data_IF_200469596049
#
_entry.id   IF_200469596049
#
_cell.length_a   1.000
_cell.length_b   1.000
_cell.length_c   1.000
_cell.angle_alpha   90.00
_cell.angle_beta   90.00
_cell.angle_gamma   90.00
#
_symmetry.space_group_name_H-M   'P 1'
#
loop_
_entity.id
_entity.type
_entity.pdbx_description
1 polymer ?
#
# COMPACT_ATOMS: atom_id res chain seq x y z
N UNK A 1 11.10 8.10 0.01
CA UNK A 1 9.71 8.00 -0.35
C UNK A 1 8.53 9.14 0.37
N UNK A 2 8.84 9.04 1.85
CA UNK A 2 8.22 9.63 2.71
C UNK A 2 8.60 11.48 3.15
N UNK A 3 9.29 11.62 2.40
CA UNK A 3 10.06 13.06 2.50
C UNK A 3 9.19 13.83 0.80
N UNK A 4 9.73 12.87 0.06
CA UNK A 4 9.03 13.33 -1.20
C UNK A 4 7.81 13.73 -0.98
N UNK A 5 6.56 12.81 -0.95
CA UNK A 5 5.22 13.14 0.14
C UNK A 5 4.59 14.09 0.99
N UNK A 6 5.36 14.56 1.74
CA UNK A 6 5.54 15.83 2.93
C UNK A 6 5.53 17.12 1.94
N UNK A 7 7.06 16.82 1.04
CA UNK A 7 7.32 18.40 0.63
C UNK A 7 6.39 19.04 -0.70
N UNK A 8 6.64 17.81 -1.32
CA UNK A 8 5.29 17.62 -3.07
C UNK A 8 3.98 18.26 -2.71
N UNK A 9 3.86 19.17 -3.78
CA UNK A 9 2.51 19.32 -3.83
C UNK A 9 1.41 18.59 -4.23
N UNK A 10 -0.03 18.97 -3.73
CA UNK A 10 -0.87 17.83 -3.56
C UNK A 10 -0.87 17.05 -4.69
N UNK A 11 -1.31 17.68 -6.07
CA UNK A 11 -1.49 17.54 -7.88
C UNK A 11 -0.02 15.97 -7.50
N UNK A 12 1.39 16.50 -7.11
CA UNK A 12 2.74 15.39 -7.50
C UNK A 12 2.45 13.93 -6.40
N UNK A 13 1.80 14.37 -5.52
CA UNK A 13 1.37 13.56 -4.12
C UNK A 13 1.02 12.69 -4.68
N UNK A 14 -0.03 12.77 -4.99
CA UNK A 14 -1.39 12.23 -6.26
C UNK A 14 -0.70 11.62 -7.31
N UNK A 15 -0.30 12.01 -8.34
CA UNK A 15 0.45 11.34 -8.99
C UNK A 15 1.39 10.01 -8.73
N UNK A 16 2.53 10.66 -7.87
CA UNK A 16 3.54 9.83 -7.09
C UNK A 16 2.63 8.09 -6.52
N UNK A 17 1.53 8.67 -5.64
CA UNK A 17 1.12 7.60 -5.55
C UNK A 17 -0.08 6.62 -6.28
N UNK A 18 -0.76 7.35 -7.22
CA UNK A 18 -1.95 6.64 -8.21
C UNK A 18 -0.72 5.77 -9.41
N UNK A 19 0.69 6.56 -10.13
CA UNK A 19 0.94 5.79 -10.96
C UNK A 19 2.60 5.66 -10.87
N UNK A 20 3.08 6.34 -9.95
CA UNK A 20 4.77 6.12 -10.59
C UNK A 20 5.14 5.02 -9.26
N UNK A 21 4.70 4.46 -8.28
CA UNK A 21 4.67 3.27 -7.58
C UNK A 21 4.74 2.43 -8.31
N UNK A 22 3.36 2.31 -8.95
CA UNK A 22 2.82 1.12 -9.52
C UNK A 22 3.60 0.79 -11.30
N UNK A 23 4.36 1.95 -11.48
CA UNK A 23 5.18 1.40 -12.40
C UNK A 23 6.45 0.69 -12.17
N UNK A 24 6.67 0.80 -10.78
CA UNK A 24 8.39 0.11 -10.13
C UNK A 24 7.36 -1.02 -10.16
N UNK A 25 6.46 -1.15 -9.49
CA UNK A 25 5.32 -2.74 -9.57
C UNK A 25 5.64 -3.54 -10.93
N UNK A 26 5.14 -2.68 -11.69
CA UNK A 26 4.90 -3.70 -13.20
C UNK A 26 6.20 -3.45 -13.86
N UNK A 27 7.30 -2.83 -13.28
CA UNK A 27 8.92 -3.46 -13.50
C UNK A 27 9.08 -4.53 -13.05
N UNK A 28 8.75 -4.57 -11.49
CA UNK A 28 9.38 -5.96 -11.02
C UNK A 28 8.26 -7.24 -11.64
N UNK A 29 7.28 -7.17 -11.77
CA UNK A 29 6.25 -8.29 -12.44
C UNK A 29 7.14 -8.32 -13.76
N UNK A 30 7.47 -7.98 -14.67
CA UNK A 30 8.04 -8.03 -15.75
C UNK A 30 9.27 -7.88 -16.22
N UNK A 31 10.48 -7.81 -15.22
CA UNK A 31 11.78 -7.92 -15.37
C UNK A 31 12.56 -8.93 -13.93
N UNK A 32 11.86 -8.60 -12.33
CA UNK A 32 12.38 -9.69 -12.03
C UNK A 32 11.82 -11.18 -11.61
N UNK A 33 10.36 -10.83 -11.62
CA UNK A 33 9.72 -12.66 -12.08
C UNK A 33 10.46 -13.64 -13.05
N UNK A 34 10.46 -13.41 -14.45
CA UNK A 34 11.13 -14.07 -15.13
C UNK A 34 12.51 -14.48 -14.61
N UNK A 35 13.39 -13.37 -14.41
CA UNK A 35 14.50 -13.83 -14.00
C UNK A 35 14.35 -14.55 -12.47
N UNK A 36 13.41 -14.70 -11.48
CA UNK A 36 13.85 -15.38 -10.36
C UNK A 36 13.08 -16.97 -10.00
N UNK A 37 12.09 -17.14 -11.75
CA UNK A 37 11.67 -18.12 -11.69
C UNK A 37 12.93 -19.14 -12.38
N UNK A 38 13.82 -18.63 -12.32
CA UNK A 38 15.19 -20.25 -12.94
C UNK A 38 15.62 -20.78 -11.69
N UNK A 39 15.53 -21.48 -11.53
CA UNK A 39 15.85 -23.28 -10.45
C UNK A 39 16.89 -22.49 -9.35
N UNK A 40 18.08 -21.77 -9.62
CA UNK A 40 19.18 -21.64 -8.36
C UNK A 40 18.87 -20.54 -7.85
N UNK A 41 18.00 -19.64 -7.62
CA UNK A 41 17.67 -18.30 -7.01
C UNK A 41 16.84 -18.36 -5.80
N UNK A 42 16.62 -19.68 -5.25
CA UNK A 42 15.60 -19.69 -4.00
C UNK A 42 16.02 -18.54 -2.65
N UNK A 43 17.60 -19.03 -2.20
CA UNK A 43 18.13 -17.79 -1.82
C UNK A 43 17.98 -16.59 -1.48
N UNK A 44 18.17 -16.13 -2.64
CA UNK A 44 18.11 -14.55 -3.17
C UNK A 44 16.51 -14.01 -2.81
N UNK A 45 15.72 -15.03 -3.15
CA UNK A 45 14.41 -14.57 -2.80
C UNK A 45 14.16 -14.47 -1.29
N UNK A 46 14.22 -15.62 -0.52
CA UNK A 46 14.39 -15.50 1.00
C UNK A 46 14.94 -14.49 1.83
N UNK A 47 15.81 -13.99 0.91
CA UNK A 47 16.55 -12.35 1.64
C UNK A 47 15.60 -10.72 1.14
N UNK A 48 15.06 -11.17 0.06
CA UNK A 48 14.16 -10.02 -0.91
C UNK A 48 12.73 -10.55 0.56
N UNK A 49 12.48 -11.40 0.53
CA UNK A 49 10.98 -11.55 1.44
C UNK A 49 11.50 -10.84 2.86
N UNK A 50 12.74 -11.30 3.20
CA UNK A 50 12.85 -10.97 4.89
C UNK A 50 12.86 -9.53 4.65
N UNK A 51 13.56 -9.03 3.93
CA UNK A 51 13.61 -7.18 4.37
C UNK A 51 12.48 -6.99 3.74
N UNK A 52 11.22 -7.00 2.81
CA UNK A 52 9.86 -6.43 2.61
C UNK A 52 9.36 -6.79 4.27
N UNK A 53 9.23 -8.14 5.05
CA UNK A 53 8.99 -8.25 5.90
C UNK A 53 9.61 -7.33 7.26
N UNK A 54 10.60 -7.26 7.02
CA UNK A 54 11.45 -6.42 7.92
C UNK A 54 10.44 -4.37 8.02
N UNK A 55 10.62 -4.17 6.41
CA UNK A 55 10.03 -2.58 5.55
C UNK A 55 8.64 -2.83 6.45
N UNK A 56 7.59 -3.68 6.20
CA UNK A 56 6.75 -3.86 7.14
C UNK A 56 6.22 -4.00 8.43
N UNK A 57 6.74 -4.74 9.28
CA UNK A 57 6.80 -4.79 10.80
C UNK A 57 7.34 -2.74 11.24
N UNK A 58 8.45 -2.85 10.02
CA UNK A 58 9.29 -1.18 10.92
C UNK A 58 8.20 -0.17 10.25
N UNK A 59 7.30 0.16 9.05
CA UNK A 59 6.60 1.18 8.63
C UNK A 59 5.15 0.81 9.78
N UNK A 60 5.09 0.13 9.92
CA UNK A 60 3.57 -0.13 10.68
C UNK A 60 3.27 0.17 12.66
N UNK A 61 5.04 -0.21 12.93
CA UNK A 61 5.33 0.93 14.14
C UNK A 61 5.20 1.97 13.82
N UNK A 62 5.92 2.48 12.99
CA UNK A 62 6.44 3.80 12.94
C UNK A 62 4.95 4.91 12.60
N UNK A 63 4.11 3.85 11.88
CA UNK A 63 2.73 4.76 11.76
C UNK A 63 1.52 4.79 12.73
N UNK A 64 1.64 4.40 13.84
CA UNK A 64 1.36 4.76 15.30
C UNK A 64 1.57 5.64 15.75
N UNK A 65 3.06 6.37 15.52
CA UNK A 65 2.97 7.82 16.01
C UNK A 65 3.30 8.62 15.04
N UNK A 66 2.49 9.03 13.83
CA UNK A 66 2.27 9.55 13.20
C UNK A 66 1.35 10.66 13.61
N UNK A 67 1.58 11.93 13.70
CA UNK A 67 0.58 12.96 13.96
C UNK A 67 0.18 13.68 12.64
N UNK A 68 1.21 13.74 11.66
CA UNK A 68 1.00 14.37 10.09
C UNK A 68 0.13 13.04 9.18
N UNK A 69 -1.27 13.68 8.76
CA UNK A 69 -1.91 13.11 7.95
C UNK A 69 -1.45 12.79 6.56
N UNK A 70 -0.65 13.58 5.96
CA UNK A 70 0.09 13.54 5.04
C UNK A 70 1.26 12.18 4.77
N UNK A 71 2.30 12.13 5.78
CA UNK A 71 3.17 10.85 6.13
C UNK A 71 2.25 9.89 7.08
N UNK A 72 0.82 9.52 7.32
CA UNK A 72 0.35 8.74 8.08
C UNK A 72 -0.46 7.85 6.32
N UNK A 73 -0.68 8.52 5.58
CA UNK A 73 -1.54 7.85 4.35
C UNK A 73 -0.21 7.48 3.03
N UNK A 74 1.17 8.39 3.46
CA UNK A 74 2.20 7.62 2.46
C UNK A 74 3.14 5.90 3.81
N UNK A 75 2.95 6.44 4.82
CA UNK A 75 3.89 4.83 5.47
C UNK A 75 2.32 3.84 5.37
N UNK A 76 1.06 4.34 5.01
CA UNK A 76 0.60 2.84 4.82
C UNK A 76 0.65 2.77 3.49
N UNK A 77 0.56 3.27 2.62
CA UNK A 77 1.13 2.98 1.10
C UNK A 77 2.20 2.15 1.15
N UNK A 78 3.01 2.71 1.90
CA UNK A 78 4.12 1.42 1.45
C UNK A 78 4.20 -0.35 2.56
N UNK A 79 3.12 0.80 3.48
CA UNK A 79 2.70 -1.14 4.07
C UNK A 79 2.05 -1.87 3.10
N UNK A 80 1.28 -1.12 2.50
CA UNK A 80 0.44 -2.09 1.52
C UNK A 80 1.29 -2.64 0.66
N UNK A 81 1.79 -2.27 -0.11
CA UNK A 81 2.85 -2.39 -1.10
C UNK A 81 3.84 -3.29 -0.87
N UNK A 82 4.52 -3.10 0.23
CA UNK A 82 5.23 -4.28 0.94
C UNK A 82 4.71 -5.73 0.82
N UNK A 83 3.38 -5.38 1.51
CA UNK A 83 2.56 -6.93 1.08
C UNK A 83 2.43 -7.62 0.00
N UNK A 84 1.89 -6.40 -1.06
CA UNK A 84 1.79 -6.87 -2.47
C UNK A 84 3.30 -7.62 -2.96
N UNK A 85 4.17 -6.94 -2.56
CA UNK A 85 5.62 -7.24 -3.16
C UNK A 85 5.93 -8.37 -2.60
N UNK A 86 5.50 -9.18 -1.33
CA UNK A 86 5.51 -10.45 -1.01
C UNK A 86 4.36 -11.49 -1.48
N UNK A 87 3.37 -11.10 -1.61
CA UNK A 87 2.69 -11.84 -2.51
C UNK A 87 2.88 -12.02 -4.16
N UNK A 88 3.96 -11.12 -4.67
CA UNK A 88 4.02 -10.89 -6.01
C UNK A 88 5.70 -11.88 -6.24
N UNK A 89 6.36 -12.15 -5.05
CA UNK A 89 7.65 -13.28 -4.56
C UNK A 89 7.26 -14.40 -4.40
N UNK A 90 5.79 -14.68 -3.94
CA UNK A 90 5.49 -15.74 -3.97
C UNK A 90 5.81 -16.65 -5.45
N UNK A 91 5.33 -16.74 -6.22
CA UNK A 91 5.50 -16.63 -7.99
C UNK A 91 4.49 -18.01 -8.11
N UNK A 92 3.07 -17.59 -7.48
CA UNK A 92 1.92 -18.18 -7.59
C UNK A 92 0.78 -17.59 -8.31
N UNK A 93 0.22 -18.26 -9.15
CA UNK A 93 -1.02 -17.70 -10.00
C UNK A 93 -1.44 -16.84 -9.39
N UNK A 94 -1.92 -17.42 -8.15
CA UNK A 94 -3.14 -16.41 -7.27
C UNK A 94 -2.23 -15.54 -6.78
N UNK A 95 -0.85 -15.18 -6.58
CA UNK A 95 0.29 -14.35 -6.18
C UNK A 95 0.27 -13.32 -6.56
N UNK A 96 0.46 -13.64 -7.75
CA UNK A 96 0.60 -12.68 -9.19
C UNK A 96 -0.97 -11.62 -9.40
N UNK A 97 -1.98 -12.91 -9.07
CA UNK A 97 -3.45 -11.83 -9.49
C UNK A 97 -4.27 -10.94 -8.47
N UNK A 98 -3.58 -11.67 -6.82
CA UNK A 98 -3.68 -10.74 -6.11
C UNK A 98 -2.27 -9.28 -6.03
N UNK A 99 -1.49 -9.49 -6.31
CA UNK A 99 -0.25 -8.11 -6.33
C UNK A 99 -1.24 -7.22 -7.83
N UNK A 100 -1.49 -7.82 -8.72
CA UNK A 100 -1.97 -7.11 -9.60
C UNK A 100 -3.17 -6.47 -9.08
N UNK A 101 -4.29 -7.26 -8.51
CA UNK A 101 -5.36 -6.01 -7.94
C UNK A 101 -5.36 -5.21 -7.05
N UNK A 102 -4.36 -5.56 -5.51
CA UNK A 102 -4.10 -4.83 -5.05
C UNK A 102 -3.33 -3.65 -5.20
N UNK A 103 -2.41 -3.55 -6.18
CA UNK A 103 -1.35 -2.63 -6.92
C UNK A 103 -2.78 -1.60 -7.15
N UNK A 104 -3.71 -2.41 -8.26
CA UNK A 104 -4.72 -1.45 -8.81
C UNK A 104 -5.60 -0.34 -7.41
N UNK A 105 -5.94 -1.53 -6.92
CA UNK A 105 -6.78 -1.24 -5.91
C UNK A 105 -6.74 0.14 -4.85
N UNK A 106 -5.27 -0.29 -4.29
CA UNK A 106 -4.68 0.70 -3.46
C UNK A 106 -3.95 2.38 -3.84
N UNK A 107 -4.11 1.89 -5.82
CA UNK A 107 -3.44 3.30 -6.30
C UNK A 107 -4.79 4.12 -6.39
N UNK A 108 -6.15 3.68 -6.77
CA UNK A 108 -7.14 4.58 -6.40
C UNK A 108 -7.24 4.92 -4.90
N UNK A 109 -7.11 4.24 -3.65
CA UNK A 109 -7.69 4.66 -2.82
C UNK A 109 -6.75 5.86 -2.03
N UNK A 110 -5.40 5.32 -2.36
CA UNK A 110 -4.32 6.37 -2.07
C UNK A 110 -4.01 7.70 -3.03
N UNK A 111 -4.58 7.70 -4.10
CA UNK A 111 -5.06 9.24 -5.17
C UNK A 111 -6.13 9.59 -4.40
N UNK A 112 -7.35 9.03 -3.46
CA UNK A 112 -8.36 9.64 -2.84
C UNK A 112 -7.97 10.32 -1.75
N UNK A 113 -6.90 10.01 -0.81
CA UNK A 113 -6.73 10.10 0.11
C UNK A 113 -6.03 10.96 0.04
N UNK A 114 -4.27 11.30 -0.45
CA UNK A 114 -3.74 12.49 -0.90
C UNK A 114 -4.45 13.50 -1.22
N UNK A 115 -5.27 13.84 -2.52
CA UNK A 115 -6.20 14.67 -2.91
C UNK A 115 -7.59 15.09 -1.33
N UNK A 116 -8.02 14.06 -0.85
CA UNK A 116 -8.70 14.81 0.39
C UNK A 116 -7.90 15.50 1.50
N UNK A 117 -6.77 15.06 1.58
CA UNK A 117 -5.59 15.73 2.79
C UNK A 117 -5.17 16.78 1.77
N UNK A 118 -5.04 17.16 0.43
CA UNK A 118 -4.33 18.48 0.12
C UNK A 118 -5.71 19.04 0.26
N UNK A 119 -7.22 19.05 -0.16
CA UNK A 119 -8.39 20.03 0.06
C UNK A 119 -8.54 20.30 1.27
N UNK A 120 -8.07 19.36 3.13
CA UNK A 120 -8.04 20.11 3.98
C UNK A 120 -6.99 21.04 4.36
N UNK A 121 -5.84 20.80 3.60
CA UNK A 121 -4.45 21.53 4.07
C UNK A 121 -4.78 22.92 3.41
N UNK A 122 -5.57 23.17 1.79
CA UNK A 122 -5.50 24.43 1.28
C UNK A 122 -7.04 24.91 2.04
N UNK A 123 -7.72 24.28 2.97
CA UNK A 123 -8.94 25.19 3.55
C UNK A 123 -8.40 25.34 5.00
N UNK A 124 -7.79 24.76 5.50
CA UNK A 124 -6.92 25.16 7.42
C UNK A 124 -5.72 25.22 7.30
N UNK A 125 -4.78 25.27 6.50
CA UNK A 125 -3.67 25.62 6.55
C UNK A 125 -2.32 24.54 7.66
N UNK A 126 -3.55 23.40 7.58
CA UNK A 126 -2.51 22.75 8.86
C UNK A 126 -2.81 20.92 8.70
N UNK A 127 -1.56 20.25 8.68
CA UNK A 127 -1.92 18.52 8.01
C UNK A 127 -1.96 17.77 9.72
N UNK A 128 -2.13 18.80 10.99
CA UNK A 128 -2.25 17.72 11.79
C UNK A 128 -3.13 17.05 12.56
N UNK A 129 -3.41 15.81 12.80
CA UNK A 129 -4.95 15.00 13.19
C UNK A 129 -5.27 15.47 14.18
N UNK A 130 -4.72 15.88 15.13
CA UNK A 130 -5.21 16.57 16.43
C UNK A 130 -6.12 17.93 16.23
N UNK A 131 -6.28 18.63 14.82
CA UNK A 131 -6.41 19.62 14.58
C UNK A 131 -8.21 19.68 14.19
N UNK A 132 -7.97 18.23 13.75
CA UNK A 132 -9.52 18.54 12.88
C UNK A 132 -10.43 17.81 13.33
N UNK A 133 -10.73 18.11 14.97
CA UNK A 133 -11.93 17.23 15.62
C UNK A 133 -13.15 17.41 15.55
N UNK A 134 -13.58 18.18 14.97
CA UNK A 134 -14.78 19.11 14.51
C UNK A 134 -15.23 18.89 12.95
N UNK A 135 -14.49 18.37 11.88
CA UNK A 135 -14.48 17.88 10.44
C UNK A 135 -15.75 17.60 10.36
N UNK A 136 -16.76 16.83 10.85
CA UNK A 136 -18.12 16.06 11.12
C UNK A 136 -18.90 16.89 10.60
N UNK A 137 -18.91 18.59 11.45
CA UNK A 137 -19.42 19.36 12.11
C UNK A 137 -19.92 20.33 10.68
N UNK A 138 -18.51 20.92 10.32
CA UNK A 138 -17.83 22.11 9.52
C UNK A 138 -18.20 21.26 8.31
N UNK A 139 -18.03 19.82 7.61
CA UNK A 139 -17.93 19.56 6.31
C UNK A 139 -18.42 18.27 6.14
N UNK A 140 -19.82 17.95 6.68
CA UNK A 140 -20.40 16.39 6.62
C UNK A 140 -20.15 15.20 5.42
N UNK A 141 -20.34 16.47 4.10
CA UNK A 141 -20.12 15.47 2.88
C UNK A 141 -18.64 15.25 2.83
N UNK A 142 -17.69 16.16 2.59
CA UNK A 142 -16.62 15.75 2.56
C UNK A 142 -15.93 15.09 3.32
N UNK A 143 -16.68 14.58 5.33
CA UNK A 143 -16.01 13.73 6.12
C UNK A 143 -16.43 12.46 6.03
N UNK A 144 -17.78 12.39 5.29
CA UNK A 144 -18.56 10.84 4.86
C UNK A 144 -17.71 10.21 3.46
N UNK A 145 -17.10 11.12 2.58
CA UNK A 145 -16.37 10.63 1.25
C UNK A 145 -15.20 10.26 2.17
N UNK A 146 -14.44 11.04 2.82
CA UNK A 146 -12.91 10.87 3.38
C UNK A 146 -12.93 9.51 4.36
N UNK A 147 -13.70 9.33 4.93
CA UNK A 147 -14.32 8.31 5.88
C UNK A 147 -14.49 6.72 5.19
N UNK A 148 -15.25 6.80 4.01
CA UNK A 148 -14.67 5.78 2.91
C UNK A 148 -13.86 5.45 2.02
N UNK A 149 -12.65 6.62 2.03
CA UNK A 149 -11.54 6.51 1.30
C UNK A 149 -10.24 5.81 2.24
N UNK A 150 -10.67 5.62 3.77
CA UNK A 150 -9.82 5.60 5.09
C UNK A 150 -10.55 3.49 4.84
N UNK A 151 -11.66 3.85 5.00
CA UNK A 151 -12.17 2.38 5.22
C UNK A 151 -11.72 1.62 4.03
N UNK A 152 -11.72 2.01 3.23
CA UNK A 152 -11.04 1.23 1.87
C UNK A 152 -9.55 0.75 1.94
N UNK A 153 -8.71 2.17 2.28
CA UNK A 153 -7.06 1.89 2.72
C UNK A 153 -7.01 0.74 4.06
N UNK A 154 -7.97 0.59 5.10
CA UNK A 154 -8.18 -0.25 6.13
C UNK A 154 -8.36 -1.76 5.86
N UNK A 155 -8.19 -1.98 4.22
CA UNK A 155 -9.09 -2.89 3.57
C UNK A 155 -10.24 -4.13 3.97
N UNK A 156 -11.51 -2.74 4.52
CA UNK A 156 -12.61 -3.33 5.03
C UNK A 156 -13.14 -4.65 3.86
N UNK A 157 -14.08 -5.29 5.03
CA UNK A 157 -14.52 -6.13 4.13
C UNK A 157 -15.90 -5.73 2.69
N UNK A 158 -15.61 -5.76 1.17
CA UNK A 158 -16.35 -5.28 0.75
C UNK A 158 -15.62 -4.26 -0.39
N UNK A 159 -14.42 -3.96 0.23
CA UNK A 159 -13.64 -3.23 -0.68
C UNK A 159 -12.75 -4.33 -1.75
N UNK A 160 -12.20 -2.76 -2.69
CA UNK A 160 -11.03 -4.01 -3.75
C UNK A 160 -9.83 -4.31 -3.02
N UNK A 161 -9.45 -3.47 -1.61
CA UNK A 161 -8.38 -3.76 -1.28
C UNK A 161 -8.44 -4.82 -0.45
N UNK A 162 -9.75 -5.06 0.06
CA UNK A 162 -9.56 -6.71 0.37
C UNK A 162 -9.78 -7.66 -0.16
N UNK A 163 -10.40 -7.63 -0.99
CA UNK A 163 -9.93 -8.88 -1.96
C UNK A 163 -8.83 -9.13 -2.35
N UNK A 164 -8.09 -7.89 -2.81
CA UNK A 164 -6.61 -7.62 -3.11
C UNK A 164 -5.53 -8.44 -2.44
N UNK A 165 -5.97 -8.42 -0.52
CA UNK A 165 -5.13 -8.39 0.35
C UNK A 165 -5.49 -10.14 0.25
N UNK A 166 -6.92 -10.87 0.36
CA UNK A 166 -6.85 -12.40 0.89
C UNK A 166 -6.18 -12.71 -0.52
N UNK A 167 -6.79 -12.27 -1.80
CA UNK A 167 -5.42 -13.29 -3.11
C UNK A 167 -4.86 -13.60 -2.83
N UNK A 168 -3.87 -12.42 -2.17
CA UNK A 168 -2.39 -12.12 -1.72
C UNK A 168 -2.05 -13.12 -1.11
N UNK A 169 -3.18 -13.30 0.18
CA UNK A 169 -2.56 -13.80 1.45
C UNK A 169 -2.92 -15.44 1.05
N UNK A 170 -3.84 -16.22 0.25
CA UNK A 170 -3.70 -17.29 -0.33
C UNK A 170 -2.78 -17.81 -1.36
N UNK A 171 -2.13 -16.83 -2.13
CA UNK A 171 -0.79 -17.05 -3.07
C UNK A 171 0.13 -17.39 -2.32
N UNK A 172 1.06 -16.55 -1.37
CA UNK A 172 1.54 -16.58 -0.16
C UNK A 172 1.27 -18.35 0.66
N UNK A 173 -0.11 -18.31 0.79
CA UNK A 173 0.40 -19.79 1.60
C UNK A 173 0.12 -20.68 0.77
N UNK A 174 -0.04 -20.78 -0.60
CA UNK A 174 0.18 -22.05 -1.44
C UNK A 174 1.69 -22.28 -1.20
N UNK A 175 2.42 -20.99 -1.27
CA UNK A 175 3.67 -21.37 -1.39
C UNK A 175 4.14 -22.05 -0.32
N UNK A 176 3.99 -21.35 0.86
CA UNK A 176 4.51 -22.15 2.11
C UNK A 176 3.71 -23.42 2.33
N UNK A 177 2.94 -23.92 1.49
CA UNK A 177 2.64 -25.01 2.00
C UNK A 177 3.55 -26.34 1.00
N UNK A 178 3.22 -25.97 -0.39
CA UNK A 178 3.99 -26.68 -1.25
C UNK A 178 5.93 -26.27 -0.62
N UNK A 179 6.02 -25.62 0.24
CA UNK A 179 7.79 -25.76 0.62
C UNK A 179 7.47 -26.75 1.55
N UNK A 180 6.76 -27.08 2.60
CA UNK A 180 6.88 -28.26 3.60
C UNK A 180 6.10 -29.43 3.30
N UNK A 181 5.49 -29.74 2.02
CA UNK A 181 5.72 -30.96 1.42
C UNK A 181 6.91 -31.39 0.53
N UNK A 182 7.96 -30.78 0.93
CA UNK A 182 9.37 -30.96 -0.13
C UNK A 182 10.45 -31.06 1.01
N UNK A 183 10.02 -30.70 2.32
CA UNK A 183 10.91 -31.26 3.43
C UNK A 183 10.30 -31.90 4.63
#
# INVERSE_FOLDING_TARGET
>A
LLEAHVEAHTTTSVLLAAMILKLGGIGMLKFMVPFLSWENQMWFLSWIVGFLVFGLIFCSISLVYQLDLKRFVALSSIIHMNFSMISLFSLTEEGISGFILSMFAHGLTAAGLFFSIGILYERFGSRNLLSFGSLVILLPRFTFCFFIFLLCNASFPGTLNFLGEIVSFFGIQEKSFSLSLFL
#
